data_IF_269367114899
#
_entry.id   IF_269367114899
#
_cell.length_a   1.000
_cell.length_b   1.000
_cell.length_c   1.000
_cell.angle_alpha   90.00
_cell.angle_beta   90.00
_cell.angle_gamma   90.00
#
_symmetry.space_group_name_H-M   'P 1'
#
loop_
_entity.id
_entity.type
_entity.pdbx_description
1 polymer ?
#
# COMPACT_ATOMS: atom_id res chain seq x y z
N UNK A 1 -3.34 21.73 21.03
CA UNK A 1 -2.65 20.65 20.90
C UNK A 1 -1.67 21.75 19.03
N UNK A 2 -0.47 21.52 19.08
CA UNK A 2 0.30 22.79 18.68
C UNK A 2 0.41 22.31 17.23
N UNK A 3 0.90 21.18 16.90
CA UNK A 3 1.39 20.26 15.63
C UNK A 3 0.29 19.78 14.83
N UNK A 4 -1.46 19.44 15.17
CA UNK A 4 -2.76 19.43 14.77
C UNK A 4 -3.12 20.32 13.51
N UNK A 5 -3.50 19.53 12.60
CA UNK A 5 -3.85 20.33 10.92
C UNK A 5 -5.29 20.77 12.25
N UNK A 6 -5.24 22.30 11.73
CA UNK A 6 -6.70 22.32 12.22
C UNK A 6 -7.61 23.52 11.33
N UNK A 7 -8.98 23.10 11.54
CA UNK A 7 -9.65 23.26 10.58
C UNK A 7 -10.23 25.21 11.08
N UNK A 8 -11.49 26.13 10.17
CA UNK A 8 -11.40 27.63 10.00
C UNK A 8 -11.74 28.17 11.68
N UNK A 9 -12.27 27.68 12.33
CA UNK A 9 -12.23 27.72 13.69
C UNK A 9 -11.26 27.58 14.84
N UNK A 10 -10.26 27.07 13.78
CA UNK A 10 -8.85 26.66 15.10
C UNK A 10 -8.86 25.45 16.08
N UNK A 11 -10.41 24.35 15.43
CA UNK A 11 -10.39 22.94 16.18
C UNK A 11 -9.24 22.13 15.15
N UNK A 12 -8.87 21.63 15.71
CA UNK A 12 -8.29 19.97 15.51
C UNK A 12 -9.06 19.13 14.59
N UNK A 13 -8.49 19.31 13.55
CA UNK A 13 -9.15 18.09 12.50
C UNK A 13 -8.58 16.49 13.25
N UNK A 14 -10.25 16.16 13.35
CA UNK A 14 -9.62 14.19 14.00
C UNK A 14 -10.16 13.21 13.01
N UNK A 15 -9.36 11.80 13.59
CA UNK A 15 -10.27 10.69 12.47
C UNK A 15 -9.83 9.84 13.57
N UNK A 16 -11.13 8.57 13.56
CA UNK A 16 -11.29 7.46 14.35
C UNK A 16 -11.83 6.57 14.00
N UNK A 17 -11.01 5.32 14.04
CA UNK A 17 -10.82 4.32 13.55
C UNK A 17 -11.52 3.05 14.89
N UNK A 18 -11.45 1.30 14.24
CA UNK A 18 -11.56 0.72 14.88
C UNK A 18 -10.90 0.18 16.66
N UNK A 19 -10.36 1.36 17.13
CA UNK A 19 -9.69 1.55 18.09
C UNK A 19 -10.70 2.19 19.16
N UNK A 20 -10.73 1.39 21.08
CA UNK A 20 -11.44 2.14 21.51
C UNK A 20 -10.54 2.12 22.88
N UNK A 21 -11.28 3.57 23.32
CA UNK A 21 -11.02 3.60 24.72
C UNK A 21 -11.39 2.61 25.97
N UNK A 22 -10.64 2.56 27.52
CA UNK A 22 -11.00 1.45 28.38
C UNK A 22 -12.37 1.48 28.87
N UNK A 23 -13.15 2.56 28.08
CA UNK A 23 -14.25 2.65 28.52
C UNK A 23 -15.26 2.33 27.61
N UNK A 24 -14.78 1.96 26.46
CA UNK A 24 -15.60 1.70 25.05
C UNK A 24 -16.19 2.96 24.14
N UNK A 25 -15.37 4.20 24.40
CA UNK A 25 -16.00 4.93 23.49
C UNK A 25 -14.77 4.92 23.14
N UNK A 26 -14.68 5.58 21.04
CA UNK A 26 -13.97 5.23 20.19
C UNK A 26 -13.14 6.60 20.65
N UNK A 27 -11.63 6.16 19.95
CA UNK A 27 -10.22 6.61 20.12
C UNK A 27 -10.64 7.68 19.35
N UNK A 28 -10.41 9.43 19.46
CA UNK A 28 -9.97 10.30 18.62
C UNK A 28 -8.59 10.32 18.41
N UNK A 29 -8.10 10.73 17.34
CA UNK A 29 -6.91 10.69 17.26
C UNK A 29 -6.68 12.52 16.43
N UNK A 30 -5.65 12.93 16.62
CA UNK A 30 -5.51 14.46 15.82
C UNK A 30 -4.60 14.02 14.92
N UNK A 31 -5.31 14.78 13.41
CA UNK A 31 -4.47 14.86 12.45
C UNK A 31 -3.27 15.80 12.36
N UNK A 32 -2.22 15.18 11.82
CA UNK A 32 -0.77 15.82 12.74
C UNK A 32 -0.61 16.57 11.23
N UNK A 33 -0.24 18.01 11.55
CA UNK A 33 -0.03 19.01 10.07
C UNK A 33 1.93 18.68 9.55
N UNK A 34 2.27 18.20 8.45
CA UNK A 34 3.28 17.91 8.02
C UNK A 34 4.16 18.56 7.59
N UNK A 35 3.62 20.18 7.79
CA UNK A 35 4.51 20.91 7.83
C UNK A 35 5.60 21.22 9.26
N UNK A 36 5.03 20.26 10.72
CA UNK A 36 5.16 21.25 11.59
C UNK A 36 6.67 19.93 12.28
N UNK A 37 7.54 20.97 12.77
CA UNK A 37 8.92 20.28 13.17
C UNK A 37 8.45 19.23 14.24
N UNK A 38 7.41 19.56 14.94
CA UNK A 38 7.20 18.15 15.74
C UNK A 38 6.60 17.14 15.33
N UNK A 39 5.89 16.74 14.60
CA UNK A 39 5.74 15.62 13.90
C UNK A 39 6.39 15.22 12.90
N UNK A 40 7.37 15.74 12.06
CA UNK A 40 9.10 15.29 11.24
C UNK A 40 9.67 14.91 12.39
N UNK A 41 10.17 15.78 13.15
CA UNK A 41 10.95 15.03 14.33
C UNK A 41 10.08 13.43 15.17
N UNK A 42 8.92 13.74 14.82
CA UNK A 42 8.54 12.56 15.79
C UNK A 42 8.38 10.93 14.77
N UNK A 43 8.04 11.23 13.74
CA UNK A 43 8.25 10.41 12.51
C UNK A 43 9.60 9.85 12.30
N UNK A 44 10.12 10.91 11.85
CA UNK A 44 11.64 10.25 11.74
C UNK A 44 12.59 9.63 13.16
N UNK A 45 11.93 10.36 14.47
CA UNK A 45 12.51 9.40 15.42
C UNK A 45 12.18 7.97 15.67
N UNK A 46 11.07 7.81 15.37
CA UNK A 46 10.14 6.58 15.48
C UNK A 46 10.82 5.67 14.38
N UNK A 47 10.95 5.98 13.20
CA UNK A 47 11.49 5.35 12.09
C UNK A 47 13.13 4.96 12.33
N UNK A 48 13.66 5.76 12.68
CA UNK A 48 15.37 5.73 13.04
C UNK A 48 15.62 4.52 14.32
N UNK A 49 14.42 4.80 15.08
CA UNK A 49 14.80 3.80 16.10
C UNK A 49 14.41 3.02 16.32
N UNK A 50 13.40 2.64 15.18
CA UNK A 50 12.77 1.05 14.55
C UNK A 50 14.62 0.45 14.01
N UNK A 51 15.06 1.30 12.92
CA UNK A 51 15.93 0.50 12.24
C UNK A 51 17.10 0.32 13.36
N UNK A 52 17.19 1.34 14.05
CA UNK A 52 19.08 1.28 14.82
C UNK A 52 18.94 0.49 15.94
N UNK A 53 18.04 0.47 16.44
CA UNK A 53 18.37 0.15 17.74
C UNK A 53 17.57 -1.49 17.86
N UNK A 54 16.20 -1.59 17.20
CA UNK A 54 15.99 -2.93 17.25
C UNK A 54 15.99 -3.77 15.72
N UNK A 55 16.42 -3.21 15.15
CA UNK A 55 17.25 -3.70 13.78
C UNK A 55 16.53 -4.20 12.44
N UNK A 56 14.97 -3.66 12.70
CA UNK A 56 14.29 -3.64 11.60
C UNK A 56 14.54 -2.88 10.41
N UNK A 57 14.53 -4.28 9.13
CA UNK A 57 14.68 -3.35 7.84
C UNK A 57 13.71 -2.71 6.78
N UNK A 58 12.45 -2.82 7.74
CA UNK A 58 11.28 -2.29 6.74
C UNK A 58 10.07 -1.42 7.83
N UNK A 59 9.84 -0.23 7.38
CA UNK A 59 9.23 0.15 8.22
C UNK A 59 7.85 0.71 7.89
N UNK A 60 6.74 0.23 8.12
CA UNK A 60 5.52 0.50 7.14
C UNK A 60 5.14 2.11 8.00
N UNK A 61 4.64 3.11 7.24
CA UNK A 61 4.23 4.32 7.66
C UNK A 61 3.13 4.25 7.17
N UNK A 62 1.84 4.24 8.09
CA UNK A 62 0.43 4.19 7.50
C UNK A 62 -0.34 5.52 6.85
N UNK A 63 -1.59 5.36 5.95
CA UNK A 63 -2.03 6.47 5.46
C UNK A 63 -0.92 7.59 4.75
N UNK A 64 0.09 7.73 4.15
CA UNK A 64 0.38 9.12 4.09
C UNK A 64 0.20 8.90 2.11
N UNK A 65 0.41 7.55 1.69
CA UNK A 65 -0.20 7.53 0.23
C UNK A 65 -1.54 7.09 -0.07
N UNK A 66 -2.65 6.97 1.55
CA UNK A 66 -3.91 6.55 0.98
C UNK A 66 -4.70 7.58 1.77
N UNK A 67 -4.31 8.63 2.46
CA UNK A 67 -5.41 9.62 3.39
C UNK A 67 -5.87 10.52 2.22
N UNK A 68 -6.83 11.39 2.47
CA UNK A 68 -7.01 12.15 1.63
C UNK A 68 -6.38 13.39 2.36
N UNK A 69 -4.90 14.84 1.86
CA UNK A 69 -4.84 15.62 2.12
C UNK A 69 -5.66 16.72 3.37
N UNK A 70 -5.67 16.75 4.27
CA UNK A 70 -6.50 17.76 5.43
C UNK A 70 -6.67 19.82 5.18
N UNK A 71 -7.10 20.40 4.70
CA UNK A 71 -7.17 21.49 4.79
C UNK A 71 -6.89 22.34 5.54
N UNK A 72 -5.83 22.37 6.47
CA UNK A 72 -5.54 22.95 7.35
C UNK A 72 -5.37 24.91 7.55
N UNK A 73 -5.91 25.29 8.14
CA UNK A 73 -5.92 26.52 8.72
C UNK A 73 -4.99 27.44 9.31
N UNK A 74 -4.29 26.81 10.22
CA UNK A 74 -3.62 27.40 11.38
C UNK A 74 -2.02 28.27 10.77
N UNK A 75 -1.98 29.57 10.63
CA UNK A 75 -0.80 30.46 9.94
C UNK A 75 0.10 29.95 10.63
N UNK A 76 0.49 29.59 12.32
CA UNK A 76 1.41 29.61 12.94
C UNK A 76 2.22 28.42 12.47
N UNK A 77 1.67 27.00 11.37
CA UNK A 77 2.39 26.24 11.08
C UNK A 77 3.25 26.37 9.58
N UNK A 78 3.55 27.96 9.21
CA UNK A 78 4.47 28.20 7.96
C UNK A 78 3.94 27.29 6.48
N UNK A 79 2.64 27.05 6.39
CA UNK A 79 2.28 26.38 5.13
C UNK A 79 1.39 27.62 4.60
N UNK A 80 1.32 27.99 3.66
CA UNK A 80 0.13 28.19 2.61
C UNK A 80 -1.43 28.06 3.23
N UNK A 81 -2.32 28.39 3.96
CA UNK A 81 -3.68 28.23 4.48
C UNK A 81 -4.15 27.01 3.22
N UNK A 82 -5.43 26.55 4.17
CA UNK A 82 -6.30 25.48 3.24
C UNK A 82 -5.26 24.37 2.25
N UNK A 83 -5.90 24.45 1.14
CA UNK A 83 -5.09 23.14 0.07
C UNK A 83 -4.25 24.35 -0.70
N UNK A 84 -3.80 23.20 -1.65
CA UNK A 84 -2.27 23.10 -2.11
C UNK A 84 -1.40 22.19 -2.42
N UNK A 85 -0.32 22.63 -3.03
CA UNK A 85 0.77 21.24 -2.84
C UNK A 85 1.59 20.96 -1.53
N UNK A 86 1.22 22.10 -0.57
CA UNK A 86 2.28 22.30 0.53
C UNK A 86 2.18 20.55 1.29
N UNK A 87 0.78 20.08 1.44
CA UNK A 87 0.79 18.56 2.37
C UNK A 87 1.74 18.00 1.75
N UNK A 88 1.71 17.64 0.35
CA UNK A 88 2.60 16.72 0.19
C UNK A 88 4.12 17.07 0.09
N UNK A 89 4.52 18.41 -0.12
CA UNK A 89 5.81 19.06 0.47
C UNK A 89 6.40 18.86 1.78
N UNK A 90 5.25 19.01 2.33
CA UNK A 90 5.72 18.83 4.62
C UNK A 90 6.23 17.22 4.19
N UNK A 91 5.52 16.47 4.27
CA UNK A 91 5.80 15.24 3.70
C UNK A 91 7.11 14.84 2.92
N UNK A 92 7.11 15.25 1.89
CA UNK A 92 8.72 15.10 0.90
C UNK A 92 9.60 15.54 1.87
N UNK A 93 9.25 16.96 2.59
CA UNK A 93 10.69 17.67 3.48
C UNK A 93 10.75 16.17 4.35
N UNK A 94 10.47 15.86 5.27
CA UNK A 94 9.92 15.16 6.10
C UNK A 94 11.19 13.66 5.73
N UNK A 95 10.59 12.90 4.33
CA UNK A 95 11.11 11.96 3.99
C UNK A 95 12.78 12.02 3.20
N UNK A 96 12.73 13.19 2.60
CA UNK A 96 13.79 13.64 2.22
C UNK A 96 15.33 13.64 3.64
N UNK A 97 14.65 14.24 4.49
CA UNK A 97 15.39 14.41 5.82
C UNK A 97 15.81 12.77 6.86
N UNK A 98 14.38 11.95 6.15
CA UNK A 98 14.69 10.97 6.51
C UNK A 98 16.06 9.68 6.05
N UNK A 99 15.46 10.05 4.98
CA UNK A 99 16.23 9.23 3.80
C UNK A 99 18.02 9.68 3.88
N UNK A 100 18.19 10.84 4.16
CA UNK A 100 19.40 11.46 4.53
C UNK A 100 19.99 10.86 5.42
N UNK A 101 19.47 10.20 6.36
CA UNK A 101 19.81 9.50 8.11
C UNK A 101 19.68 8.18 7.87
N UNK A 102 19.05 7.68 7.01
CA UNK A 102 18.53 6.07 6.91
C UNK A 102 19.42 5.17 6.55
N UNK A 103 20.15 4.32 7.33
CA UNK A 103 20.96 2.97 6.92
C UNK A 103 20.71 2.78 5.21
N UNK A 104 21.84 2.56 4.06
CA UNK A 104 21.21 2.33 2.89
C UNK A 104 20.31 0.88 2.59
N UNK A 105 20.94 -0.12 3.64
CA UNK A 105 20.08 -1.46 3.68
C UNK A 105 18.68 -1.46 4.43
N UNK A 106 18.30 -0.05 4.72
CA UNK A 106 16.70 -0.08 5.12
C UNK A 106 15.44 0.36 4.13
N UNK A 107 14.53 -0.08 4.45
CA UNK A 107 12.96 0.45 3.33
C UNK A 107 12.25 1.44 4.57
N UNK A 108 11.33 2.09 3.53
CA UNK A 108 10.66 2.78 4.22
C UNK A 108 9.01 2.23 2.67
N UNK A 109 7.98 2.07 3.53
CA UNK A 109 6.95 2.02 3.00
C UNK A 109 5.75 2.29 3.53
N UNK A 110 4.44 2.57 3.06
CA UNK A 110 3.25 3.44 3.06
C UNK A 110 1.99 2.44 2.62
N UNK A 111 0.73 2.70 3.22
CA UNK A 111 -0.37 2.58 2.25
C UNK A 111 -0.92 3.19 1.41
N UNK A 112 -1.71 2.37 0.20
CA UNK A 112 -1.86 2.54 -1.18
C UNK A 112 -1.09 3.28 -1.91
N UNK A 113 -1.51 3.85 -2.91
CA UNK A 113 -0.63 4.08 -3.85
C UNK A 113 -0.46 5.81 -4.66
N UNK A 114 -0.64 6.65 -3.61
CA UNK A 114 -0.81 8.19 -3.87
C UNK A 114 0.49 8.17 -4.81
N UNK A 115 0.08 8.67 -6.27
CA UNK A 115 1.50 9.12 -6.78
C UNK A 115 2.22 10.37 -6.82
N UNK A 116 2.03 10.73 -5.88
CA UNK A 116 2.93 12.04 -5.16
C UNK A 116 3.98 11.50 -4.33
N UNK A 117 3.71 10.43 -3.55
CA UNK A 117 5.06 9.93 -3.34
C UNK A 117 6.04 8.51 -3.70
N UNK A 118 5.59 8.50 -4.88
CA UNK A 118 6.85 7.27 -5.18
C UNK A 118 7.81 7.46 -5.39
N UNK A 119 8.01 9.20 -5.44
CA UNK A 119 9.87 8.92 -5.31
C UNK A 119 10.45 9.27 -4.14
N UNK A 120 9.29 8.90 -2.98
CA UNK A 120 9.65 9.21 -1.43
C UNK A 120 9.89 7.21 -0.41
N UNK A 121 9.22 6.69 -1.38
CA UNK A 121 9.03 5.42 -0.48
C UNK A 121 9.57 4.44 -1.01
N UNK A 122 9.81 3.06 -0.35
CA UNK A 122 10.53 1.87 -1.23
C UNK A 122 9.29 0.93 -1.57
N UNK A 123 8.31 1.04 -1.39
CA UNK A 123 6.96 0.28 -1.57
C UNK A 123 5.23 0.61 -0.70
N UNK A 124 4.66 0.07 -1.67
CA UNK A 124 3.27 0.47 -1.27
C UNK A 124 2.47 -0.40 -1.32
N UNK A 125 1.58 -1.03 0.23
CA UNK A 125 0.39 -1.44 0.45
C UNK A 125 -0.79 -1.96 -0.36
N UNK A 126 -0.60 -2.02 -1.20
CA UNK A 126 -2.29 -1.93 -2.00
C UNK A 126 -3.53 -2.72 -1.83
N UNK A 127 -3.75 -2.88 -0.38
CA UNK A 127 -4.39 -4.14 0.06
C UNK A 127 -6.19 -4.35 -0.30
N UNK A 128 -6.30 -2.48 -0.98
CA UNK A 128 -7.60 -2.55 -1.54
C UNK A 128 -8.15 -2.71 -2.79
N UNK A 129 -7.03 -2.54 -3.37
CA UNK A 129 -7.05 -2.79 -5.05
C UNK A 129 -7.52 -3.76 -5.67
N UNK A 130 -8.93 -4.19 -5.71
CA UNK A 130 -9.34 -5.69 -6.16
C UNK A 130 -10.91 -5.39 -6.86
N UNK A 131 -10.83 -5.01 -8.35
CA UNK A 131 -12.61 -4.50 -8.51
C UNK A 131 -12.43 -6.09 -9.87
N UNK A 132 -13.59 -6.19 -10.13
CA UNK A 132 -13.56 -6.92 -11.82
C UNK A 132 -13.65 -5.82 -12.75
N UNK A 133 -12.52 -6.92 -13.52
CA UNK A 133 -12.15 -6.40 -14.92
C UNK A 133 -10.77 -5.37 -14.73
N UNK A 134 -10.35 -5.35 -13.29
CA UNK A 134 -9.19 -4.45 -12.91
C UNK A 134 -7.77 -4.13 -13.96
N UNK A 135 -7.47 -3.22 -14.17
CA UNK A 135 -5.72 -3.11 -15.16
C UNK A 135 -5.07 -2.40 -14.02
N UNK A 136 -4.03 -3.39 -14.58
CA UNK A 136 -2.04 -3.14 -13.84
C UNK A 136 -1.82 -1.59 -14.53
N UNK A 137 -2.69 -0.30 -14.63
CA UNK A 137 -2.33 0.66 -14.88
C UNK A 137 -1.19 1.58 -13.97
N UNK A 138 -1.14 1.38 -12.75
CA UNK A 138 -0.40 1.66 -12.12
C UNK A 138 1.02 1.09 -11.95
N UNK A 139 1.10 -0.15 -12.25
CA UNK A 139 2.50 -0.73 -12.57
C UNK A 139 2.56 -0.72 -13.88
N UNK A 140 1.86 -0.64 -14.96
CA UNK A 140 2.27 -0.42 -16.21
C UNK A 140 3.22 1.30 -16.25
N UNK A 141 3.29 2.25 -15.32
CA UNK A 141 3.72 3.14 -15.60
C UNK A 141 4.46 3.52 -14.20
N UNK A 142 5.04 2.95 -13.47
CA UNK A 142 5.43 2.79 -12.14
C UNK A 142 6.58 1.03 -11.73
N UNK A 143 6.18 0.39 -12.53
CA UNK A 143 6.60 -0.88 -12.98
C UNK A 143 8.65 -0.51 -12.68
N UNK A 144 9.01 -0.78 -11.62
CA UNK A 144 10.66 -0.88 -11.61
C UNK A 144 11.01 0.71 -10.93
N UNK A 145 9.95 1.53 -10.35
CA UNK A 145 10.16 2.55 -9.89
C UNK A 145 10.01 2.37 -8.09
N UNK A 146 8.81 1.65 -7.77
CA UNK A 146 8.47 1.65 -6.70
C UNK A 146 7.67 0.26 -6.35
N UNK A 147 7.84 -0.23 -5.32
CA UNK A 147 7.37 -2.00 -5.02
C UNK A 147 5.61 -2.44 -4.46
N UNK A 148 4.87 -2.74 -5.33
CA UNK A 148 3.83 -3.07 -5.02
C UNK A 148 3.47 -4.13 -4.14
N UNK A 149 3.03 -4.09 -3.18
CA UNK A 149 2.70 -5.92 -1.96
C UNK A 149 1.44 -5.00 -1.56
N UNK A 150 1.07 -7.04 -1.42
CA UNK A 150 -0.56 -7.15 -0.29
C UNK A 150 -1.61 -7.02 -1.00
N UNK A 151 -2.24 -8.01 -0.50
CA UNK A 151 -3.69 -7.61 -0.91
C UNK A 151 -4.22 -8.17 0.36
N UNK A 152 -5.87 -7.49 0.12
CA UNK A 152 -6.74 -8.34 1.41
C UNK A 152 -7.26 -9.71 0.61
N UNK A 153 -6.98 -10.87 1.76
CA UNK A 153 -7.62 -12.21 1.63
C UNK A 153 -8.74 -12.03 2.56
N UNK A 154 -10.09 -12.07 1.50
CA UNK A 154 -11.38 -12.43 2.51
C UNK A 154 -11.75 -13.95 2.39
N UNK A 155 -12.98 -14.16 3.30
CA UNK A 155 -13.48 -15.66 3.12
C UNK A 155 -14.61 -15.80 2.19
N UNK A 156 -14.95 -16.96 3.02
CA UNK A 156 -16.07 -17.65 1.98
C UNK A 156 -16.16 -18.19 1.33
N UNK A 157 -17.77 -19.29 0.62
CA UNK A 157 -17.70 -20.49 -0.10
C UNK A 157 -16.45 -20.55 -1.09
N UNK A 158 -16.28 -19.59 -1.91
CA UNK A 158 -15.08 -19.65 -3.07
C UNK A 158 -14.26 -18.97 -2.56
N UNK A 159 -13.36 -18.87 -1.52
CA UNK A 159 -11.94 -18.35 -1.10
C UNK A 159 -10.84 -18.70 -1.42
N UNK A 160 -10.91 -20.42 -2.06
CA UNK A 160 -9.77 -20.99 -2.28
C UNK A 160 -9.82 -20.61 -3.76
N UNK A 161 -10.75 -20.25 -4.88
CA UNK A 161 -10.85 -19.93 -5.91
C UNK A 161 -10.14 -18.50 -6.02
N UNK A 162 -10.81 -17.74 -5.25
CA UNK A 162 -10.71 -16.42 -4.98
C UNK A 162 -9.22 -15.89 -4.77
N UNK A 163 -8.61 -16.85 -3.92
CA UNK A 163 -7.17 -16.44 -3.76
C UNK A 163 -6.53 -17.18 -4.53
N UNK A 164 -6.47 -18.14 -5.64
CA UNK A 164 -5.59 -18.66 -6.49
C UNK A 164 -6.10 -17.30 -8.00
N UNK A 165 -7.26 -16.66 -8.11
CA UNK A 165 -6.88 -15.51 -9.08
C UNK A 165 -6.08 -14.85 -8.37
N UNK A 166 -6.76 -14.18 -7.02
CA UNK A 166 -5.74 -12.87 -6.98
C UNK A 166 -4.40 -12.82 -6.97
N UNK A 167 -3.92 -14.28 -6.11
CA UNK A 167 -2.21 -14.30 -6.27
C UNK A 167 -1.53 -14.44 -8.00
N UNK A 168 -2.16 -15.16 -8.93
CA UNK A 168 -2.08 -14.66 -10.54
C UNK A 168 -2.19 -13.83 -10.78
N UNK A 169 -2.98 -13.03 -10.82
CA UNK A 169 -3.28 -11.89 -11.17
C UNK A 169 -2.05 -10.75 -10.24
N UNK A 170 -1.77 -10.32 -9.00
CA UNK A 170 -0.45 -10.51 -8.44
C UNK A 170 1.15 -10.77 -8.81
N UNK A 171 1.09 -11.96 -9.87
CA UNK A 171 2.37 -12.07 -10.02
C UNK A 171 2.29 -11.66 -11.63
N UNK A 172 0.72 -11.34 -12.33
CA UNK A 172 1.59 -10.90 -13.57
C UNK A 172 1.25 -9.64 -14.06
N UNK A 173 1.00 -8.71 -12.36
CA UNK A 173 1.05 -7.52 -12.18
C UNK A 173 2.70 -7.35 -11.67
N UNK A 174 3.29 -8.01 -11.28
CA UNK A 174 4.48 -7.71 -10.32
C UNK A 174 4.76 -7.40 -9.44
N UNK A 175 3.37 -7.62 -8.99
CA UNK A 175 2.85 -7.45 -7.19
C UNK A 175 4.06 -8.66 -6.45
N UNK A 176 4.00 -7.67 -5.42
CA UNK A 176 4.53 -9.14 -4.31
C UNK A 176 3.30 -9.85 -3.61
N UNK A 177 3.50 -11.31 -3.73
CA UNK A 177 2.45 -11.87 -3.69
C UNK A 177 2.16 -12.38 -1.78
N UNK A 178 0.99 -12.00 -1.34
CA UNK A 178 0.31 -12.20 -0.05
C UNK A 178 -0.59 -11.11 0.63
N UNK A 179 0.56 -10.78 1.68
CA UNK A 179 -0.45 -10.05 2.89
C UNK A 179 -1.31 -11.17 3.44
N UNK A 180 -1.03 -12.48 3.44
CA UNK A 180 -1.75 -13.47 3.95
C UNK A 180 -1.61 -14.40 5.10
N UNK A 181 -2.20 -15.09 5.97
CA UNK A 181 -1.79 -15.79 7.05
C UNK A 181 -1.35 -16.97 6.47
N UNK A 182 -0.42 -17.59 7.12
CA UNK A 182 0.69 -18.87 6.61
C UNK A 182 -0.35 -19.73 6.29
N UNK A 183 -1.17 -20.24 7.72
CA UNK A 183 -2.12 -21.10 7.29
C UNK A 183 -3.20 -21.14 5.81
N UNK A 184 -3.60 -19.95 5.22
CA UNK A 184 -4.38 -19.89 4.30
C UNK A 184 -3.28 -20.01 2.89
N UNK A 185 -2.00 -19.29 2.96
CA UNK A 185 -1.55 -20.05 2.24
C UNK A 185 -0.88 -21.39 2.30
N UNK A 186 -0.83 -21.87 2.83
CA UNK A 186 -0.39 -23.16 3.18
C UNK A 186 -1.62 -24.34 3.04
N UNK A 187 -2.87 -24.04 3.14
CA UNK A 187 -3.80 -25.08 2.78
C UNK A 187 -3.67 -26.35 1.79
N UNK A 188 -3.80 -27.18 2.16
CA UNK A 188 -3.81 -28.24 0.86
C UNK A 188 -4.39 -27.88 -0.30
N UNK A 189 -5.64 -27.17 -0.72
CA UNK A 189 -5.80 -26.03 -1.40
C UNK A 189 -5.30 -25.21 -2.16
N UNK A 190 -3.97 -24.80 -1.56
CA UNK A 190 -3.65 -23.46 -1.62
C UNK A 190 -1.98 -23.57 -2.08
N UNK A 191 -1.35 -24.26 -1.40
CA UNK A 191 -0.27 -24.63 -1.18
C UNK A 191 0.73 -24.76 -2.06
N UNK A 192 0.46 -25.70 -3.19
CA UNK A 192 1.57 -25.75 -4.18
C UNK A 192 0.92 -24.97 -5.24
N UNK A 193 0.04 -24.15 -5.34
CA UNK A 193 -0.23 -23.08 -6.46
C UNK A 193 0.63 -22.29 -6.19
N UNK A 194 0.57 -21.64 -4.21
CA UNK A 194 1.28 -20.97 -3.83
C UNK A 194 2.88 -21.01 -4.15
N UNK A 195 3.13 -21.91 -3.77
CA UNK A 195 4.49 -22.14 -3.75
C UNK A 195 5.12 -22.15 -5.20
N UNK A 196 4.49 -22.56 -6.40
CA UNK A 196 4.89 -22.74 -7.58
C UNK A 196 5.06 -20.99 -7.60
N UNK A 197 4.34 -20.37 -7.75
CA UNK A 197 3.72 -18.74 -8.00
C UNK A 197 5.75 -17.88 -7.40
N UNK A 198 5.45 -18.41 -5.84
CA UNK A 198 6.75 -17.72 -5.08
C UNK A 198 7.74 -17.96 -5.59
N UNK A 199 8.27 -19.14 -6.22
CA UNK A 199 9.51 -19.44 -6.54
C UNK A 199 9.49 -19.15 -8.20
N UNK A 200 8.26 -18.99 -9.22
CA UNK A 200 8.32 -18.40 -10.25
C UNK A 200 8.97 -17.24 -10.05
N UNK A 201 8.00 -15.96 -9.15
CA UNK A 201 8.37 -14.65 -8.87
C UNK A 201 9.86 -14.85 -8.38
N UNK A 202 10.13 -15.60 -7.40
CA UNK A 202 11.80 -15.21 -7.44
C UNK A 202 12.67 -15.28 -8.79
N UNK A 203 12.43 -16.31 -9.37
CA UNK A 203 13.16 -16.42 -10.61
C UNK A 203 12.93 -15.41 -11.40
N UNK A 204 12.12 -15.19 -11.79
CA UNK A 204 11.46 -13.55 -12.40
C UNK A 204 11.61 -12.59 -11.89
N UNK A 205 12.03 -12.60 -10.56
CA UNK A 205 12.14 -11.09 -9.40
C UNK A 205 12.53 -9.76 -10.10
N UNK A 206 13.85 -10.14 -11.06
CA UNK A 206 14.55 -8.88 -11.77
C UNK A 206 13.60 -7.94 -12.63
N UNK A 207 12.64 -8.91 -13.28
CA UNK A 207 11.64 -7.74 -14.15
C UNK A 207 10.50 -7.30 -13.24
N UNK A 208 10.18 -7.96 -12.29
CA UNK A 208 9.38 -6.79 -11.69
C UNK A 208 10.20 -6.02 -10.64
N UNK A 209 11.19 -6.19 -10.04
CA UNK A 209 11.72 -4.65 -9.49
C UNK A 209 12.79 -3.43 -10.02
N UNK A 210 13.13 -3.97 -10.75
CA UNK A 210 14.10 -3.47 -12.36
C UNK A 210 13.80 -3.59 -13.77
N UNK A 211 11.97 -4.09 -14.04
CA UNK A 211 11.93 -4.13 -15.46
C UNK A 211 10.50 -3.25 -15.47
N UNK A 212 10.41 -2.70 -16.96
CA UNK A 212 9.09 -2.02 -16.96
C UNK A 212 8.01 -3.20 -17.89
N UNK A 213 6.69 -2.93 -17.48
CA UNK A 213 5.51 -3.95 -17.99
C UNK A 213 5.29 -3.02 -19.50
N UNK A 214 5.35 -4.36 -20.14
CA UNK A 214 4.86 -4.30 -21.76
C UNK A 214 3.62 -4.35 -21.67
N UNK A 215 2.61 -4.15 -22.85
CA UNK A 215 1.75 -4.81 -23.15
C UNK A 215 1.45 -6.52 -22.59
N UNK A 216 0.28 -7.21 -22.65
CA UNK A 216 0.23 -8.00 -21.95
C UNK A 216 0.16 -8.95 -23.36
N UNK A 217 0.42 -9.91 -23.47
CA UNK A 217 -0.01 -10.91 -24.95
C UNK A 217 -1.74 -11.03 -24.73
N UNK A 218 -2.15 -10.90 -26.38
CA UNK A 218 -3.53 -11.24 -26.40
C UNK A 218 -3.72 -13.13 -26.16
N UNK A 219 -4.53 -13.55 -25.42
CA UNK A 219 -5.19 -15.20 -25.63
C UNK A 219 -5.77 -15.14 -26.66
N UNK A 220 -5.83 -16.38 -27.22
CA UNK A 220 -6.51 -17.20 -28.38
C UNK A 220 -8.28 -17.22 -27.73
N UNK A 221 -9.00 -17.95 -28.42
CA UNK A 221 -10.67 -18.14 -28.09
C UNK A 221 -10.68 -19.61 -27.45
N UNK A 222 -11.47 -19.54 -26.70
CA UNK A 222 -11.51 -20.86 -26.10
C UNK A 222 -11.10 -20.98 -24.73
N UNK A 223 -10.78 -19.44 -23.86
CA UNK A 223 -10.21 -19.66 -22.86
C UNK A 223 -11.62 -19.56 -21.53
N UNK A 224 -11.61 -20.51 -20.63
CA UNK A 224 -12.29 -20.44 -19.79
C UNK A 224 -12.40 -18.90 -18.49
N UNK A 225 -13.90 -19.06 -18.43
CA UNK A 225 -13.97 -17.49 -17.57
C UNK A 225 -13.83 -18.49 -16.31
N UNK A 226 -13.33 -17.83 -15.32
CA UNK A 226 -13.47 -18.06 -13.51
C UNK A 226 -13.95 -16.70 -12.72
N UNK A 227 -14.81 -16.75 -11.96
CA UNK A 227 -16.02 -15.88 -10.86
C UNK A 227 -15.88 -16.69 -9.53
N UNK A 228 -15.19 -16.04 -8.78
CA UNK A 228 -15.01 -16.37 -7.23
C UNK A 228 -15.85 -14.39 -6.31
N UNK A 229 -16.19 -14.78 -5.08
CA UNK A 229 -16.48 -13.78 -4.25
C UNK A 229 -15.16 -13.82 -3.99
N UNK A 230 -14.55 -12.24 -3.49
CA UNK A 230 -12.98 -11.54 -3.30
C UNK A 230 -13.45 -11.22 -1.68
N UNK A 231 -14.56 -10.81 -1.36
CA UNK A 231 -14.97 -10.40 0.28
C UNK A 231 -13.74 -9.50 0.37
N UNK A 232 -13.69 -8.34 -0.28
CA UNK A 232 -12.83 -7.09 0.20
C UNK A 232 -13.73 -6.43 1.26
N UNK A 233 -14.58 -5.96 0.84
CA UNK A 233 -15.49 -5.17 2.00
C UNK A 233 -17.30 -5.61 1.86
N UNK A 234 -17.50 -6.77 2.04
CA UNK A 234 -18.53 -7.55 1.85
C UNK A 234 -18.08 -8.76 0.40
N UNK A 235 -19.43 -8.80 0.04
CA UNK A 235 -19.62 -9.23 -1.52
C UNK A 235 -18.74 -8.54 -2.14
N UNK A 236 -18.11 -9.55 -2.60
CA UNK A 236 -17.03 -8.30 -4.40
C UNK A 236 -16.26 -9.83 -5.26
N UNK A 237 -17.71 -9.91 -6.10
CA UNK A 237 -17.47 -10.79 -7.35
C UNK A 237 -16.66 -10.33 -8.50
N UNK A 238 -15.55 -11.15 -8.89
CA UNK A 238 -14.61 -11.21 -9.60
C UNK A 238 -15.05 -12.08 -10.64
N UNK A 239 -14.65 -11.60 -12.01
CA UNK A 239 -14.59 -12.45 -13.32
C UNK A 239 -13.09 -12.45 -14.21
N UNK A 240 -12.75 -13.66 -13.98
CA UNK A 240 -11.38 -13.12 -14.81
C UNK A 240 -11.23 -14.12 -16.01
N UNK A 241 -10.38 -14.13 -16.82
CA UNK A 241 -9.98 -15.44 -17.38
C UNK A 241 -9.70 -16.13 -16.60
N UNK A 242 -9.65 -17.86 -17.32
CA UNK A 242 -8.88 -19.07 -16.33
C UNK A 242 -7.03 -18.82 -16.03
N UNK A 243 -6.92 -18.22 -17.35
CA UNK A 243 -5.36 -17.85 -17.56
C UNK A 243 -4.81 -16.08 -17.55
N UNK A 244 -4.29 -15.73 -17.09
CA UNK A 244 -3.95 -13.98 -16.61
C UNK A 244 -2.42 -14.50 -17.34
N UNK A 245 -2.55 -13.06 -18.37
CA UNK A 245 -0.75 -12.48 -19.09
C UNK A 245 -0.58 -11.37 -18.16
N UNK A 246 0.99 -11.42 -18.34
CA UNK A 246 1.69 -10.26 -18.41
C UNK A 246 2.98 -10.16 -19.14
N UNK A 247 3.67 -9.45 -19.06
CA UNK A 247 4.71 -9.29 -20.21
C UNK A 247 5.67 -8.32 -19.69
N UNK A 248 7.04 -8.60 -19.47
CA UNK A 248 7.90 -7.16 -18.27
C UNK A 248 8.92 -7.82 -19.39
N UNK A 249 9.85 -6.46 -19.32
CA UNK A 249 11.72 -6.46 -20.16
C UNK A 249 12.69 -5.92 -18.71
#
# INVERSE_FOLDING_TARGET
MPAAAKDRDGSPITETYRSEESDGSAVKLAVMCPFTSLWQEKVKEIVLKLQRDYGVKGVYIDQVAAATPVLCMDPTHKHPLAGGAWWNQGYWDLFDDLRAKMDPDCMITTECNGEPFVNRFDGYLTWHWQTDGQLPVFPAVYGGAIQIFGRSFGGGDTANLALRMRLGQQLVFGEQLGWLPPAVAMAPENGAFFKQLAQLRWVLRRYFYAGEMLRPPKLQEGVPWIKADWQWNGEAWVTTSAILTGAWT
#
